data_IF_586843515096
#
_entry.id   IF_586843515096
#
_cell.length_a   1.000
_cell.length_b   1.000
_cell.length_c   1.000
_cell.angle_alpha   90.00
_cell.angle_beta   90.00
_cell.angle_gamma   90.00
#
_symmetry.space_group_name_H-M   'P 1'
#
loop_
_entity.id
_entity.type
_entity.pdbx_description
1 polymer ?
#
# COMPACT_ATOMS: atom_id res chain seq x y z
N UNK A 1 -26.36 2.34 10.40
CA UNK A 1 -25.35 2.25 9.60
C UNK A 1 -25.17 0.81 9.86
N UNK A 2 -25.45 0.43 8.97
CA UNK A 2 -25.14 -1.43 9.11
C UNK A 2 -23.55 -1.77 8.74
N UNK A 3 -22.95 -1.58 9.56
CA UNK A 3 -21.48 -2.58 9.48
C UNK A 3 -21.46 -3.60 8.18
N UNK A 4 -21.78 -3.76 7.10
CA UNK A 4 -20.91 -4.67 6.01
C UNK A 4 -19.37 -4.52 6.13
N UNK A 5 -19.11 -5.57 6.58
CA UNK A 5 -17.71 -6.10 6.51
C UNK A 5 -17.09 -6.40 5.39
N UNK A 6 -16.42 -5.48 4.39
CA UNK A 6 -15.75 -5.83 3.11
C UNK A 6 -15.29 -7.08 3.36
N UNK A 7 -15.58 -8.30 1.98
CA UNK A 7 -14.88 -9.12 2.03
C UNK A 7 -13.11 -9.17 1.33
N UNK A 8 -12.96 -8.39 1.91
CA UNK A 8 -11.55 -7.99 1.23
C UNK A 8 -10.76 -6.68 2.56
N UNK A 9 -9.80 -7.25 2.64
CA UNK A 9 -9.24 -5.97 3.88
C UNK A 9 -8.65 -4.82 3.33
N UNK A 10 -8.98 -4.52 1.86
CA UNK A 10 -8.29 -3.52 1.24
C UNK A 10 -9.38 -2.46 1.29
N UNK A 11 -9.21 -1.43 1.95
CA UNK A 11 -9.73 0.04 2.30
C UNK A 11 -9.83 0.94 0.86
N UNK A 12 -11.01 1.04 0.46
CA UNK A 12 -10.70 2.53 -0.58
C UNK A 12 -12.59 3.56 -0.01
N UNK A 13 -12.90 4.23 0.37
CA UNK A 13 -14.04 4.50 0.52
C UNK A 13 -14.52 5.32 -1.05
N UNK A 14 -13.52 5.31 -2.00
CA UNK A 14 -14.16 6.00 -2.87
C UNK A 14 -14.45 5.14 -4.13
N UNK A 15 -13.91 3.94 -3.75
CA UNK A 15 -14.44 2.78 -4.85
C UNK A 15 -16.07 2.37 -4.42
N UNK A 16 -16.58 2.42 -2.97
CA UNK A 16 -17.94 2.35 -2.38
C UNK A 16 -18.00 0.66 -2.49
N UNK A 17 -16.49 -0.01 -1.88
CA UNK A 17 -16.75 -1.76 -2.38
C UNK A 17 -17.98 -2.44 -1.69
N UNK A 18 -18.26 -3.26 -1.84
CA UNK A 18 -19.95 -3.63 -1.59
C UNK A 18 -19.40 -5.32 -1.63
N UNK A 19 -20.73 -6.49 -0.98
CA UNK A 19 -20.69 -7.70 -1.19
C UNK A 19 -20.24 -8.40 -2.60
N UNK A 20 -20.39 -7.79 -3.98
CA UNK A 20 -20.61 -7.72 -5.34
C UNK A 20 -19.40 -7.39 -5.95
N UNK A 21 -18.44 -6.71 -5.36
CA UNK A 21 -17.43 -6.16 -5.81
C UNK A 21 -16.20 -6.79 -4.85
N UNK A 22 -15.05 -6.54 -5.78
CA UNK A 22 -13.72 -6.84 -5.31
C UNK A 22 -13.67 -8.28 -4.25
N UNK A 23 -14.05 -8.98 -4.85
CA UNK A 23 -14.49 -10.56 -3.88
C UNK A 23 -13.31 -11.36 -4.24
N UNK A 24 -12.79 -10.89 -5.44
CA UNK A 24 -10.69 -12.04 -5.83
C UNK A 24 -10.26 -10.28 -6.44
N UNK A 25 -9.71 -9.33 -5.54
CA UNK A 25 -8.72 -8.81 -5.12
C UNK A 25 -7.39 -9.25 -5.40
N UNK A 26 -6.53 -8.90 -6.49
CA UNK A 26 -5.18 -8.47 -6.44
C UNK A 26 -4.53 -7.08 -6.65
N UNK A 27 -3.79 -6.97 -5.60
CA UNK A 27 -2.98 -5.50 -6.22
C UNK A 27 -1.46 -5.98 -6.25
N UNK A 28 -0.95 -5.08 -7.70
CA UNK A 28 0.49 -5.45 -7.13
C UNK A 28 0.95 -4.37 -7.33
N UNK A 29 2.38 -4.34 -6.89
CA UNK A 29 3.15 -3.02 -6.71
C UNK A 29 4.49 -2.92 -6.88
N UNK A 30 5.05 -1.87 -7.20
CA UNK A 30 6.39 -1.81 -8.10
C UNK A 30 6.63 -0.11 -7.86
N UNK A 31 7.94 0.16 -8.06
CA UNK A 31 8.15 1.45 -7.63
C UNK A 31 7.48 2.40 -9.03
N UNK A 32 7.42 3.79 -9.31
CA UNK A 32 7.49 4.47 -10.35
C UNK A 32 9.04 4.59 -11.11
N UNK A 33 8.61 4.35 -12.36
CA UNK A 33 9.83 4.56 -13.35
C UNK A 33 10.51 6.06 -13.24
N UNK A 34 11.49 5.62 -12.44
CA UNK A 34 13.02 6.45 -12.30
C UNK A 34 12.36 7.41 -10.72
N UNK A 35 11.76 6.66 -10.12
CA UNK A 35 11.31 6.91 -8.59
C UNK A 35 12.43 6.69 -7.87
N UNK A 36 13.30 5.01 -8.04
CA UNK A 36 14.84 4.82 -7.42
C UNK A 36 15.39 4.87 -8.61
N UNK A 37 16.12 5.67 -8.46
CA UNK A 37 17.30 5.73 -9.09
C UNK A 37 18.76 5.58 -7.95
N UNK A 38 19.33 4.22 -9.22
CA UNK A 38 20.51 4.05 -8.27
C UNK A 38 21.68 4.38 -9.42
N UNK A 39 22.97 4.60 -9.13
CA UNK A 39 24.26 4.93 -9.42
C UNK A 39 25.20 4.04 -8.85
N UNK A 40 27.10 4.17 -9.62
CA UNK A 40 27.49 3.28 -9.15
C UNK A 40 28.34 4.43 -8.95
N UNK A 41 28.97 4.21 -7.46
CA UNK A 41 30.49 5.31 -7.09
C UNK A 41 31.23 4.51 -7.77
N UNK A 42 32.76 5.56 -8.07
CA UNK A 42 33.93 5.87 -8.91
C UNK A 42 34.21 4.03 -8.78
N UNK A 43 34.24 3.32 -7.37
CA UNK A 43 34.95 2.10 -7.03
C UNK A 43 33.72 0.78 -7.33
N UNK A 44 32.82 1.40 -7.99
CA UNK A 44 31.73 0.26 -8.74
C UNK A 44 30.80 -0.08 -7.74
N UNK A 45 30.62 0.35 -6.26
CA UNK A 45 29.00 0.16 -5.56
C UNK A 45 28.06 1.07 -6.05
N UNK A 46 27.10 -0.10 -5.95
CA UNK A 46 25.62 1.05 -6.45
C UNK A 46 25.29 1.69 -4.85
N UNK A 47 24.82 2.83 -5.29
CA UNK A 47 24.33 3.52 -4.37
C UNK A 47 23.29 4.54 -4.75
N UNK A 48 21.98 4.29 -3.86
CA UNK A 48 20.49 4.76 -4.03
C UNK A 48 20.79 6.46 -4.36
N UNK A 49 20.30 7.16 -5.77
CA UNK A 49 21.29 8.61 -5.29
C UNK A 49 19.33 9.58 -5.23
N UNK A 50 18.54 8.55 -5.10
CA UNK A 50 17.01 8.86 -4.86
C UNK A 50 16.97 9.31 -3.64
N UNK A 51 15.97 10.20 -3.11
CA UNK A 51 15.98 10.82 -1.77
C UNK A 51 14.39 9.39 -1.53
N UNK A 52 14.69 8.90 -0.49
CA UNK A 52 13.47 7.83 0.10
C UNK A 52 12.31 8.59 0.27
N UNK A 53 12.34 9.70 0.24
CA UNK A 53 10.36 10.38 0.21
C UNK A 53 10.37 11.07 -1.12
N UNK A 54 10.76 10.53 -2.40
CA UNK A 54 10.30 10.33 -3.69
C UNK A 54 10.59 8.80 -3.86
N UNK A 55 10.39 7.66 -3.71
CA UNK A 55 10.58 6.43 -3.70
C UNK A 55 9.48 6.23 -3.96
N UNK A 56 7.87 6.78 -4.81
CA UNK A 56 6.74 6.80 -5.18
C UNK A 56 6.48 5.34 -5.88
N UNK A 57 5.67 4.77 -5.46
CA UNK A 57 4.76 3.51 -5.82
C UNK A 57 3.83 3.49 -7.42
N UNK A 58 4.30 2.72 -7.99
CA UNK A 58 2.80 2.33 -8.86
C UNK A 58 2.01 1.36 -8.24
N UNK A 59 1.01 1.34 -8.45
CA UNK A 59 -0.08 0.43 -7.98
C UNK A 59 -1.29 -0.10 -8.80
N UNK A 60 -1.50 -1.61 -9.35
CA UNK A 60 -2.49 -1.74 -10.25
C UNK A 60 -3.48 -2.93 -9.11
N UNK A 61 -4.57 -1.99 -8.87
CA UNK A 61 -5.51 -2.79 -8.36
C UNK A 61 -6.57 -3.83 -9.43
N UNK A 62 -6.93 -4.79 -9.34
CA UNK A 62 -7.67 -5.58 -10.26
C UNK A 62 -8.72 -6.52 -10.07
N UNK A 63 -9.17 -6.66 -10.21
CA UNK A 63 -10.62 -8.35 -9.66
C UNK A 63 -10.79 -8.59 -10.75
N UNK A 64 -10.68 -9.88 -10.44
CA UNK A 64 -11.16 -11.01 -11.79
C UNK A 64 -11.60 -12.46 -11.54
N UNK A 65 -12.58 -12.95 -11.83
CA UNK A 65 -13.07 -14.19 -11.60
C UNK A 65 -14.41 -14.76 -11.16
N UNK A 66 -15.08 -15.65 -11.03
CA UNK A 66 -16.58 -15.70 -10.84
C UNK A 66 -17.34 -15.13 -10.10
N UNK A 67 -16.10 -14.39 -8.65
CA UNK A 67 -17.09 -13.95 -7.27
C UNK A 67 -17.50 -12.58 -7.70
N UNK A 68 -16.39 -12.19 -8.94
CA UNK A 68 -16.75 -10.44 -9.29
C UNK A 68 -18.17 -10.23 -10.26
N UNK A 69 -19.29 -10.30 -9.17
CA UNK A 69 -20.47 -9.87 -9.76
C UNK A 69 -21.14 -8.28 -10.56
N UNK A 70 -20.11 -7.26 -10.05
CA UNK A 70 -20.24 -5.76 -10.09
C UNK A 70 -18.97 -5.37 -10.25
N UNK A 71 -18.72 -3.94 -11.01
CA UNK A 71 -17.35 -3.41 -11.10
C UNK A 71 -17.88 -2.76 -9.73
N UNK A 72 -16.95 -1.92 -8.87
CA UNK A 72 -17.04 -0.70 -7.85
C UNK A 72 -17.17 0.53 -8.78
N UNK A 73 -17.43 1.46 -7.96
CA UNK A 73 -17.30 3.19 -8.28
C UNK A 73 -16.10 3.68 -9.29
N UNK A 74 -16.08 2.67 -10.00
CA UNK A 74 -14.71 2.80 -11.12
C UNK A 74 -14.73 4.14 -11.82
N UNK A 75 -15.94 4.50 -12.37
CA UNK A 75 -16.07 5.87 -13.00
C UNK A 75 -16.12 7.09 -12.14
N UNK A 76 -16.46 6.67 -10.54
CA UNK A 76 -16.10 7.93 -9.64
C UNK A 76 -14.69 8.26 -9.33
N UNK A 77 -13.94 7.22 -9.39
CA UNK A 77 -12.63 7.58 -9.12
C UNK A 77 -11.80 7.88 -10.04
N UNK A 78 -11.78 7.21 -10.98
CA UNK A 78 -11.55 7.70 -12.39
C UNK A 78 -10.98 9.42 -12.88
N UNK A 79 -12.40 10.05 -12.09
CA UNK A 79 -12.27 11.50 -12.22
C UNK A 79 -11.96 12.61 -11.54
N UNK A 80 -11.24 11.32 -9.89
CA UNK A 80 -10.89 11.95 -9.14
C UNK A 80 -9.57 12.41 -9.38
N UNK A 81 -8.99 13.60 -8.94
CA UNK A 81 -7.49 14.12 -8.92
C UNK A 81 -6.45 13.38 -7.95
N UNK A 82 -7.09 12.80 -7.10
CA UNK A 82 -6.53 11.67 -5.86
C UNK A 82 -7.38 10.81 -4.99
N UNK A 83 -7.34 10.06 -5.41
CA UNK A 83 -8.31 9.12 -3.77
C UNK A 83 -7.56 8.53 -2.90
N UNK A 84 -7.92 8.25 -1.15
CA UNK A 84 -7.16 7.31 -0.43
C UNK A 84 -7.02 5.84 -0.37
N UNK A 85 -6.32 5.34 -0.54
CA UNK A 85 -6.38 3.39 -0.37
C UNK A 85 -5.22 3.15 0.49
N UNK A 86 -6.00 1.84 1.05
CA UNK A 86 -5.22 1.37 2.19
C UNK A 86 -5.24 -0.31 1.62
N UNK A 87 -3.41 -0.66 0.59
CA UNK A 87 -3.23 -1.95 0.12
C UNK A 87 -3.63 -3.12 1.37
N UNK A 88 -3.88 -4.00 1.22
CA UNK A 88 -4.13 -5.28 1.92
C UNK A 88 -2.59 -5.75 2.14
N UNK A 89 -1.19 -5.42 1.17
CA UNK A 89 -0.34 -5.56 1.74
C UNK A 89 0.43 -5.15 2.89
N UNK A 90 1.30 -6.04 3.15
CA UNK A 90 2.30 -5.14 4.38
C UNK A 90 3.71 -4.26 3.71
N UNK A 91 3.89 -3.38 4.13
CA UNK A 91 5.03 -2.73 3.92
C UNK A 91 6.18 -3.13 5.15
N UNK A 92 7.43 -3.77 4.79
CA UNK A 92 8.14 -4.01 5.66
C UNK A 92 8.94 -3.11 6.04
N UNK A 93 9.67 -2.56 7.19
CA UNK A 93 10.97 -1.76 7.65
C UNK A 93 11.60 -2.23 8.56
N UNK A 94 13.03 -1.79 9.37
CA UNK A 94 13.68 -2.72 10.04
C UNK A 94 13.73 -1.40 11.16
N UNK A 95 14.39 -2.20 12.50
CA UNK A 95 15.16 -1.71 13.79
C UNK A 95 16.55 -1.64 13.68
N UNK A 96 17.44 -1.36 13.71
CA UNK A 96 18.57 -1.89 13.92
C UNK A 96 18.96 -2.48 15.19
N UNK A 97 20.13 -2.80 15.92
CA UNK A 97 20.69 -3.22 17.23
C UNK A 97 20.72 -1.56 17.82
N UNK A 98 20.11 -1.63 19.14
CA UNK A 98 20.59 -0.03 19.78
C UNK A 98 19.88 1.08 19.42
N UNK A 99 19.00 0.91 18.62
CA UNK A 99 18.02 2.12 18.17
C UNK A 99 16.73 1.73 18.56
N UNK A 100 16.24 2.96 19.55
CA UNK A 100 14.90 2.86 20.04
C UNK A 100 14.08 3.79 19.11
N UNK A 101 13.77 4.56 17.92
CA UNK A 101 13.00 5.15 17.28
C UNK A 101 13.15 4.79 15.78
N UNK A 102 12.16 4.79 14.98
CA UNK A 102 11.87 4.76 13.87
C UNK A 102 11.12 5.46 12.73
N UNK A 103 11.30 5.87 12.02
CA UNK A 103 10.29 6.72 11.48
C UNK A 103 9.73 6.15 10.41
N UNK A 104 8.78 5.93 9.62
CA UNK A 104 8.10 5.06 9.00
C UNK A 104 8.04 6.28 7.30
N UNK A 105 8.08 5.21 6.09
CA UNK A 105 8.62 6.08 5.02
C UNK A 105 6.78 6.54 4.69
N UNK A 106 5.97 6.05 5.33
CA UNK A 106 4.18 6.16 4.94
C UNK A 106 3.63 6.18 5.98
N UNK A 107 2.31 7.06 6.06
CA UNK A 107 1.35 6.52 7.14
C UNK A 107 1.04 5.52 7.60
N UNK A 108 1.15 4.78 8.46
CA UNK A 108 0.16 3.29 8.80
C UNK A 108 -0.73 3.64 9.14
N UNK A 109 -2.16 2.70 8.78
CA UNK A 109 -3.24 2.50 8.94
C UNK A 109 -3.42 2.06 10.34
N UNK A 110 -4.08 2.40 10.78
CA UNK A 110 -3.88 3.03 12.99
C UNK A 110 -4.12 1.14 13.26
N UNK A 111 -3.80 0.58 14.07
CA UNK A 111 -3.43 -0.50 14.10
C UNK A 111 -2.99 -1.67 13.54
N UNK A 112 -2.02 -0.86 12.42
CA UNK A 112 -1.97 -2.24 11.75
C UNK A 112 -0.19 -2.73 12.12
N UNK A 113 0.30 -1.89 12.40
CA UNK A 113 1.68 -1.94 12.43
C UNK A 113 2.13 -2.78 13.90
N UNK A 114 3.20 -3.89 13.49
CA UNK A 114 3.50 -4.87 13.98
C UNK A 114 5.19 -4.57 14.66
N UNK A 115 5.89 -4.78 15.36
CA UNK A 115 7.03 -5.12 15.86
C UNK A 115 7.24 -6.30 16.32
N UNK A 116 8.38 -7.08 14.97
CA UNK A 116 8.96 -8.82 15.71
C UNK A 116 10.04 -9.05 15.52
N UNK A 117 10.34 -9.72 16.33
CA UNK A 117 11.59 -10.35 16.36
C UNK A 117 11.96 -11.43 14.72
N UNK A 118 13.13 -11.40 14.68
CA UNK A 118 13.75 -12.60 13.89
C UNK A 118 12.94 -13.72 13.56
N UNK A 119 12.34 -14.63 14.68
CA UNK A 119 11.62 -15.63 15.31
C UNK A 119 10.12 -15.07 15.25
N UNK A 120 9.64 -13.78 14.64
CA UNK A 120 8.49 -13.55 13.89
C UNK A 120 7.81 -13.49 15.97
N UNK A 121 8.35 -13.15 16.87
CA UNK A 121 7.63 -12.64 18.02
C UNK A 121 7.39 -11.39 18.80
N UNK A 122 6.54 -11.16 19.31
CA UNK A 122 6.06 -9.62 19.04
C UNK A 122 6.80 -8.51 20.03
N UNK A 123 7.20 -7.58 19.70
CA UNK A 123 7.95 -6.76 20.53
C UNK A 123 6.81 -5.63 20.88
N UNK A 124 6.72 -5.15 22.36
CA UNK A 124 6.06 -4.16 22.91
C UNK A 124 6.63 -3.01 22.14
N UNK A 125 5.86 -2.20 21.63
CA UNK A 125 6.10 -0.59 21.30
C UNK A 125 5.09 0.55 21.19
N UNK A 126 5.05 1.96 21.33
CA UNK A 126 4.56 2.59 20.91
C UNK A 126 4.50 3.71 20.00
N UNK A 127 3.24 3.79 19.47
CA UNK A 127 3.30 4.47 17.69
C UNK A 127 2.47 6.04 17.66
N UNK A 128 3.05 6.82 17.69
CA UNK A 128 2.29 8.19 16.98
C UNK A 128 2.89 8.98 15.75
N UNK A 129 1.96 8.64 14.93
CA UNK A 129 1.46 8.37 13.12
C UNK A 129 2.67 7.60 12.44
N UNK A 130 3.90 8.39 12.17
CA UNK A 130 5.01 7.37 11.44
C UNK A 130 5.88 7.18 12.46
N UNK A 131 6.11 7.91 13.78
CA UNK A 131 6.91 7.07 14.54
C UNK A 131 6.84 6.20 15.26
N UNK A 132 7.43 4.82 15.31
CA UNK A 132 7.42 3.69 16.31
C UNK A 132 8.34 4.26 17.37
N UNK A 133 8.03 4.08 18.29
CA UNK A 133 9.08 3.97 19.76
C UNK A 133 9.19 2.53 20.60
N UNK A 134 10.01 2.12 20.91
CA UNK A 134 10.73 1.60 21.92
C UNK A 134 10.68 1.19 23.25
N UNK A 135 10.27 0.66 23.90
CA UNK A 135 10.45 0.98 25.49
C UNK A 135 12.22 1.08 26.14
N UNK A 136 12.83 0.75 24.91
CA UNK A 136 14.35 -0.04 25.43
C UNK A 136 14.86 -0.28 23.97
N UNK A 137 16.37 0.19 23.97
CA UNK A 137 16.85 -0.48 22.78
C UNK A 137 16.82 -1.79 22.10
N UNK A 138 16.85 -1.74 20.68
CA UNK A 138 16.57 -3.02 20.23
C UNK A 138 17.61 -4.11 20.70
N UNK A 139 17.24 -5.13 21.18
CA UNK A 139 18.55 -6.28 21.63
C UNK A 139 18.91 -6.88 20.43
N UNK A 140 17.89 -6.62 19.23
CA UNK A 140 18.11 -7.39 18.09
C UNK A 140 17.45 -6.78 16.94
N UNK A 141 18.37 -7.25 15.66
CA UNK A 141 17.63 -6.60 14.33
C UNK A 141 15.76 -7.36 14.67
N UNK A 142 14.93 -5.84 14.67
CA UNK A 142 13.47 -6.27 14.42
C UNK A 142 13.39 -5.43 13.19
N UNK A 143 11.68 -6.86 13.11
CA UNK A 143 11.29 -5.98 11.64
C UNK A 143 9.66 -5.78 12.02
N UNK A 144 9.85 -4.29 11.41
CA UNK A 144 8.46 -3.63 11.31
C UNK A 144 7.60 -4.38 9.98
N UNK A 145 6.51 -4.17 10.30
CA UNK A 145 5.63 -4.41 9.34
C UNK A 145 4.14 -3.55 9.78
N UNK A 146 3.69 -2.99 8.62
CA UNK A 146 2.38 -2.04 8.76
C UNK A 146 1.76 -2.09 7.16
N UNK A 147 0.39 -1.82 7.07
CA UNK A 147 -0.10 -1.60 5.84
C UNK A 147 0.08 0.11 5.56
N UNK A 148 0.21 0.50 4.47
CA UNK A 148 0.49 1.79 4.72
C UNK A 148 -0.66 2.49 3.95
N UNK A 149 -0.85 3.73 4.24
CA UNK A 149 -2.35 4.32 3.52
C UNK A 149 -1.49 5.14 2.45
N UNK A 150 -2.48 5.16 0.89
CA UNK A 150 -1.75 5.27 0.26
C UNK A 150 -2.34 6.50 -0.25
N UNK A 151 -2.08 7.75 -0.88
CA UNK A 151 -2.79 8.70 -1.99
C UNK A 151 -2.54 8.05 -3.10
N UNK A 152 -3.56 8.18 -4.30
CA UNK A 152 -3.65 7.06 -5.51
C UNK A 152 -3.89 8.24 -6.06
N UNK A 153 -3.32 8.32 -7.63
CA UNK A 153 -4.46 8.84 -8.72
C UNK A 153 -4.31 7.74 -9.77
N UNK A 154 -5.28 7.67 -10.93
CA UNK A 154 -5.31 6.73 -11.60
C UNK A 154 -4.72 7.33 -12.80
N UNK A 155 -3.90 6.56 -13.39
CA UNK A 155 -2.77 6.73 -13.92
C UNK A 155 -2.91 6.45 -15.98
N UNK A 156 -3.27 5.21 -16.02
CA UNK A 156 -4.11 4.70 -17.23
C UNK A 156 -5.06 4.85 -17.42
N UNK A 157 -5.79 4.46 -18.56
CA UNK A 157 -7.41 4.52 -18.56
C UNK A 157 -7.85 3.23 -18.08
N UNK A 158 -8.92 3.04 -17.37
CA UNK A 158 -9.37 1.87 -16.51
C UNK A 158 -9.76 0.83 -17.54
N UNK A 159 -9.59 -0.57 -17.29
CA UNK A 159 -10.14 -1.94 -18.32
C UNK A 159 -11.18 -2.58 -17.68
N UNK A 160 -12.12 -2.68 -17.97
CA UNK A 160 -13.69 -3.11 -17.79
C UNK A 160 -14.12 -4.09 -18.79
N UNK A 161 -14.19 -5.09 -18.11
CA UNK A 161 -14.82 -6.67 -19.09
C UNK A 161 -15.72 -7.01 -18.41
N UNK A 162 -16.82 -7.45 -19.07
CA UNK A 162 -17.88 -7.86 -18.57
C UNK A 162 -18.70 -9.27 -19.33
N UNK A 163 -19.00 -10.61 -18.81
CA UNK A 163 -19.64 -11.41 -19.50
C UNK A 163 -20.46 -11.31 -19.07
N UNK A 164 -22.06 -11.22 -19.85
CA UNK A 164 -23.06 -11.02 -19.87
C UNK A 164 -23.44 -12.31 -19.41
N UNK A 165 -23.61 -13.23 -20.23
CA UNK A 165 -24.01 -14.74 -20.08
C UNK A 165 -23.55 -15.56 -19.08
N UNK A 166 -22.35 -14.42 -18.22
CA UNK A 166 -21.95 -15.56 -16.79
C UNK A 166 -21.83 -14.42 -15.89
N UNK A 167 -22.39 -13.45 -15.88
CA UNK A 167 -22.70 -12.37 -14.78
C UNK A 167 -21.36 -12.35 -14.29
N UNK A 168 -20.49 -12.43 -15.40
CA UNK A 168 -18.72 -12.02 -14.53
C UNK A 168 -18.25 -10.83 -15.12
N UNK A 169 -17.82 -9.93 -14.02
CA UNK A 169 -16.64 -8.80 -14.20
C UNK A 169 -15.34 -8.60 -14.41
N UNK A 170 -14.46 -8.39 -14.91
CA UNK A 170 -12.93 -8.34 -14.30
C UNK A 170 -12.71 -7.04 -14.69
N UNK A 171 -11.66 -6.09 -13.98
CA UNK A 171 -11.17 -5.23 -14.14
C UNK A 171 -9.63 -4.62 -13.57
N UNK A 172 -9.26 -3.65 -14.14
CA UNK A 172 -7.86 -3.70 -13.69
C UNK A 172 -7.70 -1.55 -13.66
N UNK A 173 -7.23 -1.12 -12.49
CA UNK A 173 -7.13 0.29 -12.16
C UNK A 173 -5.99 0.23 -11.72
N UNK A 174 -4.74 0.98 -12.64
CA UNK A 174 -3.66 1.06 -13.11
C UNK A 174 -3.46 2.68 -11.93
N UNK A 175 -2.87 2.38 -10.61
CA UNK A 175 -2.90 3.81 -10.39
C UNK A 175 -1.33 4.26 -9.25
N UNK A 176 -0.63 5.10 -9.60
CA UNK A 176 -0.12 5.81 -9.19
C UNK A 176 0.02 6.49 -7.73
N UNK A 177 1.44 6.11 -6.53
CA UNK A 177 1.26 7.57 -5.29
C UNK A 177 1.34 8.64 -6.22
N UNK A 178 0.80 9.61 -5.55
CA UNK A 178 1.55 10.84 -5.03
C UNK A 178 1.32 11.10 -3.93
N UNK A 179 2.68 11.71 -4.54
CA UNK A 179 4.04 12.27 -3.32
C UNK A 179 4.75 13.20 -3.81
N UNK A 180 5.26 14.57 -3.12
CA UNK A 180 6.08 15.15 -3.33
C UNK A 180 5.40 16.46 -1.54
N UNK A 181 6.46 17.70 -1.48
CA UNK A 181 5.91 18.35 -0.48
C UNK A 181 4.53 19.51 -1.54
N UNK A 182 3.51 19.42 -1.20
CA UNK A 182 2.56 19.91 -1.34
C UNK A 182 3.12 21.60 -1.12
N UNK A 183 2.99 22.16 -2.35
CA UNK A 183 3.63 23.50 -3.05
C UNK A 183 2.41 24.25 -2.12
#
# INVERSE_FOLDING_TARGET
>A
MNDYTPFTPFICTDLAIGWQSCTELTIDRTYIEGAVVKDRTWNGRAVTMSDSAFDLMSVVIKASGPGEMRPPALDHVQRLPSFQAVPSFLMPDIFYVGETMRTLARDPHPGSIRVLTLGFEDVPFTASGRVVTLLAPAPAVLRIYYRPILELTVWEPLKETTVEGLAEVSWELPCQEVGGPDE
#
